data_IF_017777047202
#
_entry.id   IF_017777047202
#
_cell.length_a   1.000
_cell.length_b   1.000
_cell.length_c   1.000
_cell.angle_alpha   90.00
_cell.angle_beta   90.00
_cell.angle_gamma   90.00
#
_symmetry.space_group_name_H-M   'P 1'
#
loop_
_entity.id
_entity.type
_entity.pdbx_description
1 polymer ?
#
# COMPACT_ATOMS: atom_id res chain seq x y z
N UNK A 1 -1.13 13.46 15.10
CA UNK A 1 -1.94 13.87 14.43
C UNK A 1 -3.42 13.80 14.45
N UNK A 2 -4.10 12.31 14.31
CA UNK A 2 -5.14 12.13 14.32
C UNK A 2 -6.01 11.74 15.66
N UNK A 3 -4.62 11.62 16.87
CA UNK A 3 -5.52 11.76 18.29
C UNK A 3 -5.37 13.33 18.43
N UNK A 4 -4.84 14.30 18.18
CA UNK A 4 -4.53 15.36 18.20
C UNK A 4 -6.57 16.15 18.02
N UNK A 5 -6.64 15.81 16.47
CA UNK A 5 -7.92 16.46 16.27
C UNK A 5 -8.76 15.74 16.81
N UNK A 6 -9.04 14.80 17.12
CA UNK A 6 -10.11 13.87 18.09
C UNK A 6 -10.04 14.66 19.39
N UNK A 7 -8.75 15.02 20.08
CA UNK A 7 -9.24 15.42 21.31
C UNK A 7 -9.72 17.07 21.15
N UNK A 8 -9.72 17.37 19.70
CA UNK A 8 -10.27 18.71 19.78
C UNK A 8 -11.18 19.17 19.05
N UNK A 9 -11.94 18.19 18.82
CA UNK A 9 -13.45 17.74 18.73
C UNK A 9 -13.89 17.33 19.93
N UNK A 10 -13.29 16.54 20.41
CA UNK A 10 -13.65 16.66 21.80
C UNK A 10 -14.07 17.93 23.28
N UNK A 11 -13.03 18.61 22.95
CA UNK A 11 -12.54 19.92 23.64
C UNK A 11 -13.79 20.95 22.89
N UNK A 12 -13.91 20.76 21.60
CA UNK A 12 -14.84 21.92 20.82
C UNK A 12 -16.26 21.22 21.02
N UNK A 13 -16.29 20.35 21.65
CA UNK A 13 -18.22 19.78 21.65
C UNK A 13 -18.47 19.72 23.47
N UNK A 14 -17.31 19.77 24.00
CA UNK A 14 -17.71 20.34 25.89
C UNK A 14 -18.43 21.84 25.62
N UNK A 15 -18.47 22.84 24.95
CA UNK A 15 -19.06 23.93 24.99
C UNK A 15 -19.75 24.12 23.83
N UNK A 16 -20.37 23.39 22.66
CA UNK A 16 -21.05 23.32 21.71
C UNK A 16 -21.51 22.04 20.70
N UNK A 17 -22.08 22.38 19.70
CA UNK A 17 -22.99 21.14 19.20
C UNK A 17 -21.65 20.12 18.92
N UNK A 18 -21.81 18.85 18.99
CA UNK A 18 -21.12 17.60 18.54
C UNK A 18 -20.95 17.46 17.28
N UNK A 19 -22.09 17.70 16.43
CA UNK A 19 -22.59 17.66 15.21
C UNK A 19 -21.34 19.04 14.67
N UNK A 20 -21.36 19.83 15.42
CA UNK A 20 -20.57 21.20 14.70
C UNK A 20 -19.17 20.44 14.71
N UNK A 21 -19.11 19.88 15.77
CA UNK A 21 -17.60 19.93 15.81
C UNK A 21 -16.85 18.94 15.14
N UNK A 22 -17.68 17.89 15.11
CA UNK A 22 -17.34 16.25 13.50
C UNK A 22 -17.32 17.64 12.11
N UNK A 23 -18.02 17.91 12.19
CA UNK A 23 -18.30 18.66 11.03
C UNK A 23 -16.93 19.70 10.58
N UNK A 24 -17.08 20.33 11.23
CA UNK A 24 -15.76 21.30 11.34
C UNK A 24 -14.23 19.86 10.95
N UNK A 25 -14.27 18.96 11.92
CA UNK A 25 -13.02 17.83 11.99
C UNK A 25 -13.58 17.60 10.10
N UNK A 26 -14.25 17.09 10.02
CA UNK A 26 -14.38 16.40 8.39
C UNK A 26 -13.64 17.45 7.30
N UNK A 27 -13.92 18.84 7.51
CA UNK A 27 -13.49 19.79 6.80
C UNK A 27 -12.50 20.42 6.99
N UNK A 28 -11.49 19.92 8.09
CA UNK A 28 -10.31 19.98 8.04
C UNK A 28 -9.31 18.97 7.58
N UNK A 29 -9.64 17.68 7.96
CA UNK A 29 -9.13 16.39 7.71
C UNK A 29 -9.39 16.49 5.92
N UNK A 30 -10.71 16.13 5.54
CA UNK A 30 -10.73 16.13 4.41
C UNK A 30 -11.11 14.64 3.61
N UNK A 31 -11.30 13.93 4.03
CA UNK A 31 -11.21 12.31 3.73
C UNK A 31 -11.78 11.74 4.40
N UNK A 32 -13.00 10.76 3.26
CA UNK A 32 -14.26 10.26 3.32
C UNK A 32 -14.77 9.64 4.58
N UNK A 33 -13.91 9.18 5.44
CA UNK A 33 -14.31 8.80 6.68
C UNK A 33 -14.66 9.35 7.79
N UNK A 34 -14.14 10.99 7.28
CA UNK A 34 -14.63 12.19 8.70
C UNK A 34 -15.96 12.38 8.13
N UNK A 35 -16.21 12.74 6.85
CA UNK A 35 -17.20 12.88 6.04
C UNK A 35 -18.11 12.09 6.65
N UNK A 36 -18.08 10.39 6.41
CA UNK A 36 -18.99 9.78 6.75
C UNK A 36 -19.05 9.65 8.28
N UNK A 37 -18.00 9.63 9.58
CA UNK A 37 -18.74 10.27 10.37
C UNK A 37 -19.14 11.40 10.61
N UNK A 38 -19.13 12.64 10.30
CA UNK A 38 -20.11 14.30 10.09
C UNK A 38 -21.33 13.66 9.65
N UNK A 39 -21.87 13.39 8.37
CA UNK A 39 -23.27 12.22 8.70
C UNK A 39 -23.99 11.43 9.62
N UNK A 40 -23.04 10.45 10.17
CA UNK A 40 -23.44 9.66 11.20
C UNK A 40 -23.91 10.23 12.50
N UNK A 41 -23.30 11.71 13.08
CA UNK A 41 -23.70 12.26 13.99
C UNK A 41 -24.56 13.16 14.10
N UNK A 42 -24.68 13.72 13.01
CA UNK A 42 -25.90 14.60 12.59
C UNK A 42 -26.92 13.82 12.42
N UNK A 43 -26.86 12.72 12.05
CA UNK A 43 -28.24 11.95 11.61
C UNK A 43 -29.00 11.51 13.37
N UNK A 44 -27.80 10.97 13.78
CA UNK A 44 -27.97 10.77 15.46
C UNK A 44 -28.48 12.09 16.44
N UNK A 45 -27.99 13.10 15.76
CA UNK A 45 -28.34 14.40 16.75
C UNK A 45 -30.51 14.58 15.96
N UNK A 46 -30.58 14.06 14.85
CA UNK A 46 -31.71 14.53 14.05
C UNK A 46 -32.79 13.95 14.48
N UNK A 47 -32.76 12.58 14.70
CA UNK A 47 -33.81 11.18 14.66
C UNK A 47 -33.06 10.43 15.99
N UNK A 48 -31.93 10.36 16.90
CA UNK A 48 -32.17 10.20 17.72
C UNK A 48 -32.60 8.17 17.63
N UNK A 49 -32.14 7.38 18.65
CA UNK A 49 -32.51 5.82 18.68
C UNK A 49 -31.79 4.74 17.84
N UNK A 50 -32.33 3.59 17.66
CA UNK A 50 -31.39 2.78 17.84
C UNK A 50 -30.86 2.32 16.32
N UNK A 51 -31.37 2.89 15.19
CA UNK A 51 -30.87 2.96 13.88
C UNK A 51 -30.47 3.86 13.46
N UNK A 52 -29.82 4.68 14.75
CA UNK A 52 -29.09 6.16 14.45
C UNK A 52 -27.50 5.23 14.74
N UNK A 53 -27.41 4.36 15.95
CA UNK A 53 -26.31 4.01 16.60
C UNK A 53 -25.84 2.66 15.35
N UNK A 54 -26.50 2.08 15.02
CA UNK A 54 -26.25 1.24 13.76
C UNK A 54 -25.77 1.60 12.41
N UNK A 55 -25.69 2.98 12.48
CA UNK A 55 -25.17 3.74 11.30
C UNK A 55 -24.16 3.86 11.64
N UNK A 56 -23.56 4.37 12.91
CA UNK A 56 -22.34 4.98 13.58
C UNK A 56 -21.27 3.42 13.79
N UNK A 57 -22.23 2.11 14.23
CA UNK A 57 -21.62 1.03 13.75
C UNK A 57 -21.16 0.63 12.70
N UNK A 58 -21.96 0.78 11.77
CA UNK A 58 -21.47 0.73 10.69
C UNK A 58 -20.62 1.60 9.70
N UNK A 59 -19.94 2.60 10.10
CA UNK A 59 -19.05 3.16 10.07
C UNK A 59 -17.82 3.16 10.72
N UNK A 60 -17.63 2.93 12.22
CA UNK A 60 -16.86 2.12 12.89
C UNK A 60 -16.30 0.78 12.70
N UNK A 61 -17.27 -0.19 11.34
CA UNK A 61 -17.12 -1.50 10.63
C UNK A 61 -15.85 -0.81 9.69
N UNK A 62 -16.35 0.04 8.57
CA UNK A 62 -16.10 0.67 7.55
C UNK A 62 -14.69 0.97 7.77
N UNK A 63 -14.24 1.83 8.45
CA UNK A 63 -13.01 2.14 9.06
C UNK A 63 -12.26 1.57 9.38
N UNK A 64 -12.78 0.54 10.22
CA UNK A 64 -11.76 -0.81 10.81
C UNK A 64 -11.44 -1.98 10.16
N UNK A 65 -12.53 -2.19 8.73
CA UNK A 65 -12.16 -3.05 7.44
C UNK A 65 -10.90 -1.82 6.18
N UNK A 66 -10.96 -0.82 6.21
CA UNK A 66 -10.29 0.31 5.53
C UNK A 66 -8.80 0.11 5.95
N UNK A 67 -8.94 0.18 7.31
CA UNK A 67 -7.53 0.36 7.94
C UNK A 67 -6.82 -1.16 8.06
N UNK A 68 -8.00 -2.19 8.04
CA UNK A 68 -7.13 -3.74 7.95
C UNK A 68 -6.87 -3.91 6.40
N UNK A 69 -7.26 -3.43 5.41
CA UNK A 69 -7.17 -3.47 4.20
C UNK A 69 -6.08 -2.71 3.92
N UNK A 70 -5.20 -1.56 3.87
CA UNK A 70 -4.42 -0.98 4.23
C UNK A 70 -3.10 -1.52 4.95
N UNK A 71 -3.19 -1.80 5.77
CA UNK A 71 -2.29 -2.57 6.55
C UNK A 71 -2.10 -4.36 6.24
N UNK A 72 -3.08 -5.13 5.78
CA UNK A 72 -2.52 -5.63 4.33
C UNK A 72 -1.75 -5.83 3.19
N UNK A 73 -2.17 -4.49 2.89
CA UNK A 73 -1.50 -4.23 1.41
C UNK A 73 -0.25 -3.72 2.13
N UNK A 74 0.33 -3.36 2.60
CA UNK A 74 1.58 -2.18 3.39
C UNK A 74 2.24 -3.87 3.78
N UNK A 75 1.83 -4.90 4.37
CA UNK A 75 2.35 -6.05 4.68
C UNK A 75 2.81 -6.74 3.61
N UNK A 76 1.99 -7.02 2.65
CA UNK A 76 1.85 -8.08 0.91
C UNK A 76 2.82 -6.77 0.09
N UNK A 77 3.06 -5.74 -0.17
CA UNK A 77 4.28 -5.40 -1.04
C UNK A 77 5.69 -5.52 -0.30
N UNK A 78 5.77 -5.80 0.73
CA UNK A 78 7.17 -6.23 1.47
C UNK A 78 7.56 -7.80 1.12
N UNK A 79 6.35 -8.51 1.03
CA UNK A 79 6.81 -10.19 0.50
C UNK A 79 6.93 -10.04 -1.20
N UNK A 80 6.00 -9.07 -1.76
CA UNK A 80 6.46 -9.51 -3.17
C UNK A 80 8.26 -8.82 -3.69
N UNK A 81 8.67 -7.87 -2.77
CA UNK A 81 9.73 -7.38 -3.19
C UNK A 81 11.02 -8.73 -2.79
N UNK A 82 10.63 -9.12 -1.68
CA UNK A 82 11.79 -10.13 -1.66
C UNK A 82 11.68 -11.05 -2.53
N UNK A 83 10.24 -11.76 -2.67
CA UNK A 83 10.23 -12.80 -4.01
C UNK A 83 10.84 -12.26 -5.33
N UNK A 84 10.19 -11.13 -6.05
CA UNK A 84 11.14 -10.86 -6.60
C UNK A 84 12.77 -10.44 -6.72
N UNK A 85 13.45 -10.30 -5.71
CA UNK A 85 14.27 -10.49 -5.12
C UNK A 85 15.05 -12.25 -5.30
N UNK A 86 14.37 -12.73 -4.80
CA UNK A 86 14.76 -13.92 -4.48
C UNK A 86 15.00 -14.87 -5.82
N UNK A 87 13.75 -14.81 -6.93
CA UNK A 87 13.90 -14.97 -8.26
C UNK A 87 15.04 -14.71 -9.02
N UNK A 88 15.56 -13.22 -8.84
CA UNK A 88 16.61 -12.87 -9.52
C UNK A 88 17.77 -13.23 -8.89
N UNK A 89 18.12 -13.52 -8.07
CA UNK A 89 19.75 -14.02 -7.50
C UNK A 89 19.74 -15.17 -7.87
N UNK A 90 19.12 -16.34 -7.33
CA UNK A 90 19.62 -17.74 -8.24
C UNK A 90 20.06 -17.31 -9.93
N UNK A 91 19.41 -17.34 -10.69
CA UNK A 91 19.95 -17.02 -12.17
C UNK A 91 21.59 -16.66 -12.10
N UNK A 92 21.07 -15.36 -11.35
CA UNK A 92 22.42 -14.63 -10.88
C UNK A 92 23.96 -15.77 -10.87
N UNK A 93 23.60 -16.50 -9.47
CA UNK A 93 24.39 -16.75 -8.77
C UNK A 93 25.10 -18.21 -9.72
N UNK A 94 24.04 -18.61 -10.33
CA UNK A 94 24.12 -19.67 -11.32
C UNK A 94 24.71 -19.40 -12.47
N UNK A 95 24.85 -18.29 -12.61
CA UNK A 95 25.56 -18.11 -13.90
C UNK A 95 26.91 -17.63 -13.53
N UNK A 96 27.30 -16.77 -12.46
CA UNK A 96 28.46 -16.45 -11.79
C UNK A 96 29.39 -18.04 -11.47
N UNK A 97 28.49 -18.91 -10.89
CA UNK A 97 29.02 -20.60 -10.62
C UNK A 97 29.65 -20.74 -11.70
N UNK A 98 28.52 -21.37 -13.26
CA UNK A 98 29.35 -21.90 -14.41
C UNK A 98 30.43 -20.52 -15.14
N UNK A 99 30.38 -19.88 -15.11
CA UNK A 99 31.55 -18.54 -15.42
C UNK A 99 32.66 -18.87 -14.60
N UNK A 100 32.96 -19.26 -13.31
CA UNK A 100 34.01 -19.53 -12.53
C UNK A 100 34.53 -21.15 -12.86
N UNK A 101 33.52 -22.26 -12.41
CA UNK A 101 34.12 -23.77 -12.53
C UNK A 101 34.57 -24.41 -13.98
N UNK A 102 33.21 -23.64 -15.07
CA UNK A 102 34.01 -24.25 -16.33
C UNK A 102 34.58 -23.02 -17.46
N UNK A 103 35.16 -22.23 -16.58
CA UNK A 103 35.92 -20.83 -17.46
C UNK A 103 36.56 -21.24 -19.01
N UNK A 104 36.60 -22.32 -19.47
CA UNK A 104 37.27 -21.97 -21.17
C UNK A 104 35.98 -22.14 -21.79
N UNK A 105 35.12 -23.23 -21.36
CA UNK A 105 33.42 -23.34 -22.48
C UNK A 105 33.05 -22.17 -22.32
N UNK A 106 32.72 -21.94 -21.02
CA UNK A 106 31.68 -20.46 -21.01
C UNK A 106 32.47 -19.41 -20.91
N UNK A 107 33.88 -19.05 -21.64
CA UNK A 107 33.92 -17.56 -22.33
C UNK A 107 33.22 -17.56 -23.02
N UNK A 108 32.85 -18.74 -24.35
CA UNK A 108 32.66 -18.63 -25.28
C UNK A 108 31.71 -17.92 -25.60
N UNK A 109 30.44 -18.01 -24.46
CA UNK A 109 29.13 -17.33 -24.11
C UNK A 109 29.36 -15.57 -24.38
N UNK A 110 30.68 -15.32 -23.46
CA UNK A 110 31.05 -13.27 -23.90
C UNK A 110 31.74 -13.60 -24.69
N UNK A 111 32.58 -13.87 -25.29
CA UNK A 111 33.62 -13.99 -26.50
C UNK A 111 32.90 -13.59 -27.85
N UNK A 112 31.85 -14.69 -27.78
CA UNK A 112 31.24 -14.84 -29.14
C UNK A 112 29.78 -13.68 -29.05
N UNK A 113 29.76 -13.39 -30.63
CA UNK A 113 28.50 -12.28 -30.79
C UNK A 113 27.17 -12.84 -30.59
N UNK A 114 27.04 -14.27 -30.73
CA UNK A 114 26.00 -15.28 -30.18
C UNK A 114 25.88 -15.18 -28.62
N UNK A 115 26.82 -15.33 -28.16
CA UNK A 115 26.56 -15.23 -26.53
C UNK A 115 26.12 -13.83 -25.76
N UNK A 116 26.71 -13.15 -26.30
CA UNK A 116 26.28 -11.74 -25.67
C UNK A 116 24.97 -11.43 -26.31
N UNK A 117 24.38 -11.94 -27.53
CA UNK A 117 23.15 -11.46 -27.88
C UNK A 117 22.31 -12.35 -26.41
N UNK A 118 22.22 -13.35 -26.03
CA UNK A 118 21.71 -14.27 -25.25
C UNK A 118 21.51 -13.62 -23.71
N UNK A 119 22.93 -13.02 -23.55
CA UNK A 119 23.58 -12.31 -22.15
C UNK A 119 22.48 -11.02 -22.04
N UNK A 120 22.32 -10.48 -23.36
CA UNK A 120 21.92 -9.50 -23.35
C UNK A 120 20.18 -9.47 -22.73
N UNK A 121 19.47 -10.78 -23.71
CA UNK A 121 18.00 -11.08 -23.84
C UNK A 121 17.93 -11.42 -22.29
N UNK A 122 18.63 -12.00 -22.11
CA UNK A 122 18.70 -12.51 -20.00
C UNK A 122 18.72 -11.33 -19.01
N UNK A 123 19.88 -10.49 -18.90
CA UNK A 123 19.78 -9.30 -18.47
C UNK A 123 18.53 -8.41 -18.60
N UNK A 124 17.88 -8.92 -20.30
CA UNK A 124 16.96 -7.67 -20.41
C UNK A 124 15.96 -8.11 -19.66
N UNK A 125 15.45 -9.29 -19.66
CA UNK A 125 14.52 -10.28 -19.08
C UNK A 125 14.32 -10.07 -17.55
N UNK A 126 15.53 -9.48 -17.03
CA UNK A 126 15.58 -9.39 -15.61
C UNK A 126 15.70 -7.85 -15.43
N UNK A 127 15.88 -6.91 -15.91
CA UNK A 127 15.60 -5.16 -15.71
C UNK A 127 13.84 -5.50 -15.84
N UNK A 128 13.39 -5.75 -17.26
CA UNK A 128 11.79 -6.06 -17.33
C UNK A 128 11.06 -6.32 -16.57
N UNK A 129 11.73 -7.76 -15.43
CA UNK A 129 10.92 -8.24 -14.11
C UNK A 129 11.11 -6.89 -13.15
N UNK A 130 12.46 -6.45 -12.82
CA UNK A 130 12.19 -5.64 -11.70
C UNK A 130 11.67 -4.42 -12.18
N UNK A 131 11.68 -3.92 -13.58
CA UNK A 131 10.36 -2.63 -13.85
C UNK A 131 9.05 -2.86 -13.62
N UNK A 132 8.62 -4.17 -13.85
CA UNK A 132 7.13 -5.05 -13.27
C UNK A 132 7.25 -4.46 -11.73
N UNK A 133 7.89 -5.33 -10.97
CA UNK A 133 7.82 -4.77 -9.73
C UNK A 133 7.76 -4.02 -9.68
N UNK A 134 8.65 -2.98 -9.54
CA UNK A 134 8.21 -1.51 -9.56
C UNK A 134 7.58 -0.79 -9.74
N UNK A 135 6.56 -0.83 -11.04
CA UNK A 135 5.63 -0.08 -11.43
C UNK A 135 4.08 -0.61 -10.91
N UNK A 136 3.92 -2.06 -10.44
CA UNK A 136 2.94 -2.49 -9.47
C UNK A 136 3.02 -1.91 -8.01
N UNK A 137 4.16 -2.01 -7.48
CA UNK A 137 4.78 -1.26 -6.14
C UNK A 137 4.46 0.59 -6.43
N UNK A 138 4.79 1.20 -7.35
CA UNK A 138 3.91 2.05 -7.72
C UNK A 138 2.43 2.85 -7.88
N UNK A 139 1.97 1.93 -8.36
CA UNK A 139 0.69 1.98 -8.58
C UNK A 139 -0.31 1.76 -7.41
N UNK A 140 0.66 0.47 -6.56
CA UNK A 140 -0.18 0.80 -4.97
C UNK A 140 0.22 1.44 -4.07
N UNK A 141 1.31 2.06 -4.28
CA UNK A 141 1.47 3.17 -2.96
C UNK A 141 0.95 4.45 -4.02
N UNK A 142 0.05 4.89 -5.29
CA UNK A 142 -0.44 5.99 -5.58
C UNK A 142 -2.36 6.00 -5.58
N UNK A 143 -3.02 4.86 -4.74
CA UNK A 143 -4.17 4.26 -4.57
C UNK A 143 -4.39 4.44 -3.46
N UNK A 144 -3.19 5.16 -2.48
CA UNK A 144 -3.86 5.69 -1.19
C UNK A 144 -3.49 7.12 -1.17
#
# INVERSE_FOLDING_TARGET
MVGDEFRRVVEESRGGSIVEAVGRLAARVDIPEAWMLADAVRMLGRTGGQDSLSLLEACADEIATRRARVRRASAQTTGIRFEGFLASVIPAVMFLWFFFSFGDDYRVMVETARGRMMLAVAVGSLVVCWALVLAILRRAGAAD
#
